data_IF_107573632804
#
_entry.id   IF_107573632804
#
_cell.length_a   1.000
_cell.length_b   1.000
_cell.length_c   1.000
_cell.angle_alpha   90.00
_cell.angle_beta   90.00
_cell.angle_gamma   90.00
#
_symmetry.space_group_name_H-M   'P 1'
#
loop_
_entity.id
_entity.type
_entity.pdbx_description
1 polymer ?
#
# COMPACT_ATOMS: atom_id res chain seq x y z
N UNK A 1 -5.91 15.10 -5.15
CA UNK A 1 -4.92 15.49 -4.27
C UNK A 1 -5.29 15.36 -3.21
N UNK A 2 -5.68 16.19 -2.60
CA UNK A 2 -6.27 16.30 -0.18
C UNK A 2 -6.12 14.74 -0.07
N UNK A 3 -7.27 14.00 -0.59
CA UNK A 3 -6.80 12.60 -0.20
C UNK A 3 -5.72 11.60 -0.02
N UNK A 4 -5.25 11.87 -1.26
CA UNK A 4 -3.91 10.82 -1.34
C UNK A 4 -2.76 11.22 -0.40
N UNK A 5 -2.79 12.99 0.01
CA UNK A 5 -1.79 13.38 0.57
C UNK A 5 -2.41 13.22 2.08
N UNK A 6 -3.40 13.18 2.59
CA UNK A 6 -3.86 12.85 3.92
C UNK A 6 -3.54 11.24 4.32
N UNK A 7 -3.57 10.20 3.19
CA UNK A 7 -3.64 8.93 3.05
C UNK A 7 -2.10 8.74 3.25
N UNK A 8 -0.89 9.50 2.60
CA UNK A 8 0.32 9.12 2.93
C UNK A 8 0.73 9.72 4.19
N UNK A 9 -0.10 10.42 4.88
CA UNK A 9 0.63 11.24 5.98
C UNK A 9 0.01 10.21 6.96
N UNK A 10 -1.23 9.41 6.83
CA UNK A 10 -1.54 8.61 8.32
C UNK A 10 -0.57 6.93 7.69
N UNK A 11 -0.22 6.83 6.75
CA UNK A 11 0.56 5.68 6.77
C UNK A 11 2.06 5.90 6.93
N UNK A 12 2.28 7.15 6.77
CA UNK A 12 4.00 7.89 6.95
C UNK A 12 3.79 7.27 8.25
N UNK A 13 2.92 8.03 9.38
CA UNK A 13 2.83 8.24 11.00
C UNK A 13 2.89 6.47 11.56
N UNK A 14 1.89 5.77 10.66
CA UNK A 14 1.61 4.48 11.67
C UNK A 14 3.00 3.72 10.97
N UNK A 15 3.78 3.76 10.13
CA UNK A 15 4.82 2.59 9.66
C UNK A 15 5.71 3.12 10.42
N UNK A 16 6.36 4.84 11.09
CA UNK A 16 6.76 5.52 12.06
C UNK A 16 6.99 4.50 13.11
N UNK A 17 5.66 4.95 13.70
CA UNK A 17 5.14 4.28 14.99
C UNK A 17 5.08 3.01 15.29
N UNK A 18 5.41 1.78 14.47
CA UNK A 18 4.95 0.66 14.32
C UNK A 18 6.51 0.04 14.59
N UNK A 19 7.49 0.71 13.95
CA UNK A 19 8.89 0.62 13.59
C UNK A 19 10.02 1.12 14.17
N UNK A 20 9.39 2.26 15.01
CA UNK A 20 10.21 2.73 16.14
C UNK A 20 11.05 3.97 15.04
N UNK A 21 10.49 4.54 14.11
CA UNK A 21 11.55 5.22 13.17
C UNK A 21 11.20 6.61 13.47
N UNK A 22 12.35 7.65 13.59
CA UNK A 22 12.41 8.38 13.84
C UNK A 22 11.94 9.43 12.93
N UNK A 23 11.53 10.86 12.83
CA UNK A 23 11.79 12.01 11.73
C UNK A 23 12.64 12.27 11.44
N UNK A 24 13.86 12.47 11.78
CA UNK A 24 15.37 12.44 11.94
C UNK A 24 16.21 11.27 10.97
N UNK A 25 15.79 10.07 11.07
CA UNK A 25 15.99 8.80 10.54
C UNK A 25 15.48 9.09 8.78
N UNK A 26 13.70 9.29 9.21
CA UNK A 26 12.66 9.18 7.92
C UNK A 26 13.31 10.41 6.42
N UNK A 27 13.55 11.51 7.32
CA UNK A 27 13.93 12.56 6.63
C UNK A 27 15.80 12.35 5.48
N UNK A 28 16.62 11.53 6.65
CA UNK A 28 17.89 11.31 6.59
C UNK A 28 18.18 10.50 5.23
N UNK A 29 18.18 11.08 3.78
CA UNK A 29 18.40 10.37 2.65
C UNK A 29 19.79 8.98 2.88
N UNK A 30 20.45 9.19 3.88
CA UNK A 30 21.57 8.27 4.24
C UNK A 30 21.63 6.52 5.11
N UNK A 31 20.06 7.13 5.86
CA UNK A 31 19.57 6.33 6.85
C UNK A 31 19.19 5.49 5.91
N UNK A 32 19.00 4.08 5.84
CA UNK A 32 18.99 2.62 4.96
C UNK A 32 17.76 2.65 5.96
N UNK A 33 17.54 2.81 6.94
CA UNK A 33 16.35 2.41 8.17
C UNK A 33 15.51 3.35 7.64
N UNK A 34 15.71 4.48 7.24
CA UNK A 34 14.81 5.28 6.84
C UNK A 34 14.01 5.65 5.28
N UNK A 35 15.11 4.90 4.29
CA UNK A 35 14.59 4.61 3.26
C UNK A 35 13.88 3.72 2.95
N UNK A 36 13.90 2.15 3.88
CA UNK A 36 13.40 1.28 4.20
C UNK A 36 12.20 1.73 4.55
N UNK A 37 11.71 2.42 5.30
CA UNK A 37 10.34 2.84 5.74
C UNK A 37 9.43 4.29 4.85
N UNK A 38 10.21 4.90 4.14
CA UNK A 38 9.81 5.43 2.86
C UNK A 38 9.32 4.98 1.87
N UNK A 39 10.34 3.11 1.51
CA UNK A 39 9.68 2.19 0.60
C UNK A 39 8.42 1.76 0.69
N UNK A 40 8.27 1.11 2.62
CA UNK A 40 7.44 0.95 3.02
C UNK A 40 5.78 1.47 3.01
N UNK A 41 5.90 2.80 3.41
CA UNK A 41 5.08 3.94 2.83
C UNK A 41 4.80 3.87 1.38
N UNK A 42 5.32 4.02 0.45
CA UNK A 42 5.20 3.70 -0.95
C UNK A 42 4.50 2.43 -0.87
N UNK A 43 4.69 1.47 -0.66
CA UNK A 43 3.81 0.39 -1.05
C UNK A 43 2.72 -0.24 -0.36
N UNK A 44 2.44 0.63 0.63
CA UNK A 44 1.47 -0.15 1.37
C UNK A 44 0.32 1.27 0.33
N UNK A 45 1.16 2.88 0.42
CA UNK A 45 0.17 3.54 -0.55
C UNK A 45 -0.20 3.16 -1.79
N UNK A 46 0.84 2.44 -2.49
CA UNK A 46 0.17 2.05 -3.89
C UNK A 46 -0.67 1.12 -3.71
N UNK A 47 -0.78 -0.13 -3.05
CA UNK A 47 -1.52 -1.00 -2.76
C UNK A 47 -2.94 -0.46 -2.45
N UNK A 48 -3.14 0.20 -1.57
CA UNK A 48 -4.37 1.04 -1.37
C UNK A 48 -4.97 2.34 -2.35
N UNK A 49 -3.98 2.79 -3.57
CA UNK A 49 -4.62 3.47 -4.87
C UNK A 49 -5.07 2.17 -5.59
N UNK A 50 -4.42 0.92 -5.79
CA UNK A 50 -4.84 -0.29 -6.91
C UNK A 50 -6.17 -0.95 -5.96
N UNK A 51 -6.42 -1.33 -4.47
CA UNK A 51 -7.00 -1.66 -4.11
C UNK A 51 -8.91 -0.92 -4.08
N UNK A 52 -8.57 0.59 -4.08
CA UNK A 52 -9.59 1.76 -4.47
C UNK A 52 -10.13 1.28 -6.11
N UNK A 53 -8.95 1.80 -6.97
CA UNK A 53 -9.54 1.24 -8.64
C UNK A 53 -10.26 -0.26 -8.48
N UNK A 54 -9.71 -1.24 -7.45
CA UNK A 54 -10.36 -2.26 -8.08
C UNK A 54 -12.01 -2.64 -7.17
N UNK A 55 -11.90 -1.35 -6.12
CA UNK A 55 -13.53 -1.66 -5.60
C UNK A 55 -14.18 -0.38 -6.63
N UNK A 56 -13.64 0.45 -7.41
CA UNK A 56 -14.40 1.25 -8.25
C UNK A 56 -14.98 0.29 -9.18
N UNK A 57 -14.55 -0.81 -9.56
CA UNK A 57 -14.48 -1.79 -10.72
C UNK A 57 -15.75 -2.57 -10.54
N UNK A 58 -15.26 -3.39 -9.03
CA UNK A 58 -15.83 -4.49 -8.68
C UNK A 58 -17.12 -4.62 -7.38
N UNK A 59 -16.93 -3.82 -6.74
CA UNK A 59 -18.00 -3.69 -5.65
C UNK A 59 -18.89 -3.89 -6.28
N UNK A 60 -20.04 -3.88 -5.33
CA UNK A 60 -21.79 -3.43 -5.59
C UNK A 60 -22.36 -3.80 -3.99
N UNK A 61 -23.21 -3.54 -4.04
CA UNK A 61 -24.67 -3.29 -3.29
C UNK A 61 -24.43 -4.44 -2.13
N UNK A 62 -24.15 -5.83 -2.84
CA UNK A 62 -23.92 -6.87 -2.19
C UNK A 62 -22.70 -7.32 -1.58
N UNK A 63 -21.62 -6.83 -2.24
CA UNK A 63 -20.27 -7.34 -1.63
C UNK A 63 -19.49 -5.71 -2.17
N UNK A 64 -19.31 -5.49 -0.89
CA UNK A 64 -18.38 -3.65 -0.73
C UNK A 64 -16.73 -4.32 -1.47
N UNK A 65 -16.03 -5.44 -1.06
CA UNK A 65 -15.16 -5.87 -0.99
C UNK A 65 -14.28 -5.00 -0.06
N UNK A 66 -14.45 -4.95 1.36
CA UNK A 66 -13.99 -4.21 2.57
C UNK A 66 -12.95 -4.51 2.78
N UNK A 67 -12.04 -3.53 3.06
CA UNK A 67 -10.65 -3.93 4.16
C UNK A 67 -9.72 -4.90 3.38
N UNK A 68 -9.49 -5.92 3.40
CA UNK A 68 -8.61 -6.88 3.35
C UNK A 68 -8.94 -8.18 1.59
N UNK A 69 -10.63 -7.81 2.07
CA UNK A 69 -11.36 -8.43 1.04
C UNK A 69 -11.10 -7.68 -0.53
N UNK A 70 -10.93 -6.84 -0.84
CA UNK A 70 -10.26 -6.11 -1.83
C UNK A 70 -9.19 -6.85 -2.26
N UNK A 71 -8.30 -6.50 -2.06
CA UNK A 71 -6.77 -7.59 -2.16
C UNK A 71 -7.05 -9.10 -2.24
N UNK A 72 -7.76 -9.90 -1.54
CA UNK A 72 -8.23 -11.30 -2.02
C UNK A 72 -8.96 -11.45 -3.19
N UNK A 73 -9.61 -10.79 -3.19
CA UNK A 73 -11.10 -10.82 -4.59
C UNK A 73 -9.73 -9.77 -5.94
N UNK A 74 -8.75 -9.13 -5.78
CA UNK A 74 -7.87 -8.56 -6.95
C UNK A 74 -7.17 -9.90 -6.87
N UNK A 75 -6.30 -10.83 -5.86
CA UNK A 75 -5.63 -11.99 -6.63
C UNK A 75 -6.72 -13.03 -7.09
N UNK A 76 -7.55 -13.48 -6.62
CA UNK A 76 -8.62 -14.18 -7.51
C UNK A 76 -8.77 -13.67 -8.61
N UNK A 77 -8.78 -12.46 -9.15
CA UNK A 77 -9.41 -12.31 -10.65
C UNK A 77 -8.14 -12.26 -11.32
N UNK A 78 -6.99 -12.41 -10.58
CA UNK A 78 -5.64 -12.25 -11.84
C UNK A 78 -5.04 -13.25 -11.58
N UNK A 79 -4.72 -14.38 -10.35
CA UNK A 79 -4.80 -15.70 -10.86
C UNK A 79 -5.30 -17.12 -10.76
N UNK A 80 -7.14 -16.76 -10.14
CA UNK A 80 -8.03 -17.57 -10.10
C UNK A 80 -7.67 -19.01 -9.08
N UNK A 81 -7.07 -18.51 -8.24
CA UNK A 81 -6.54 -19.39 -7.00
C UNK A 81 -7.90 -19.50 -6.10
N UNK A 82 -7.82 -20.60 -5.58
CA UNK A 82 -9.17 -20.81 -4.31
C UNK A 82 -9.10 -19.77 -3.21
N UNK A 83 -10.24 -19.13 -2.86
CA UNK A 83 -10.86 -17.89 -1.41
C UNK A 83 -9.83 -18.55 -0.84
N UNK A 84 -9.50 -19.69 -0.25
CA UNK A 84 -8.93 -20.46 0.71
C UNK A 84 -7.55 -20.58 0.73
N UNK A 85 -6.70 -20.97 -0.80
CA UNK A 85 -5.48 -20.47 -0.80
C UNK A 85 -4.81 -18.96 -0.84
N UNK A 86 -5.97 -18.54 -1.00
CA UNK A 86 -5.44 -16.46 -1.18
C UNK A 86 -5.69 -16.13 0.15
N UNK A 87 -6.82 -16.69 1.12
CA UNK A 87 -6.59 -15.82 2.78
C UNK A 87 -5.61 -16.78 3.33
N UNK A 88 -4.67 -17.94 3.39
CA UNK A 88 -3.62 -18.24 3.51
C UNK A 88 -2.36 -17.70 3.80
N UNK A 89 -2.11 -16.60 2.19
CA UNK A 89 -1.08 -15.91 1.74
C UNK A 89 -0.64 -14.85 3.29
N UNK A 90 0.52 -14.76 3.46
CA UNK A 90 1.00 -13.55 4.47
C UNK A 90 0.45 -12.20 3.46
N UNK A 91 0.41 -11.16 4.40
CA UNK A 91 0.80 -9.90 3.57
C UNK A 91 1.95 -10.12 2.37
N UNK A 92 3.29 -10.24 2.75
CA UNK A 92 4.00 -10.51 1.79
C UNK A 92 4.10 -11.39 0.95
N UNK A 93 3.91 -12.62 0.94
CA UNK A 93 2.86 -13.38 -0.06
C UNK A 93 2.62 -12.54 -1.29
N UNK A 94 1.04 -12.11 -0.34
CA UNK A 94 -0.19 -11.62 -1.01
C UNK A 94 0.30 -10.31 -2.03
N UNK A 95 1.77 -9.38 -1.71
CA UNK A 95 2.16 -8.72 -2.35
C UNK A 95 3.39 -8.99 -3.03
N UNK A 96 3.79 -10.31 -3.08
CA UNK A 96 4.81 -10.49 -3.86
C UNK A 96 3.86 -11.08 -5.49
N UNK A 97 2.35 -11.60 -5.30
CA UNK A 97 2.20 -12.26 -6.05
C UNK A 97 0.95 -10.94 -6.77
N UNK A 98 0.85 -10.00 -6.70
CA UNK A 98 0.75 -8.58 -7.45
C UNK A 98 1.74 -7.81 -7.60
N UNK A 99 3.11 -8.00 -7.13
CA UNK A 99 4.05 -6.89 -7.50
C UNK A 99 4.09 -6.26 -9.08
N UNK A 100 3.62 -6.82 -9.93
CA UNK A 100 3.70 -6.33 -11.35
C UNK A 100 2.83 -5.54 -11.49
N UNK A 101 1.76 -5.10 -10.57
CA UNK A 101 1.16 -4.00 -10.60
C UNK A 101 1.69 -2.54 -9.90
N UNK A 102 2.77 -2.56 -9.60
CA UNK A 102 3.62 -1.74 -8.75
C UNK A 102 4.14 -1.10 -9.68
N UNK A 103 4.67 -1.26 -11.00
CA UNK A 103 5.12 -0.80 -11.90
C UNK A 103 4.19 0.64 -12.17
N UNK A 104 5.39 1.84 -12.35
CA UNK A 104 5.12 3.14 -12.53
C UNK A 104 4.05 3.66 -14.19
N UNK A 105 4.07 2.92 -15.03
CA UNK A 105 2.73 2.68 -16.02
C UNK A 105 1.38 1.95 -15.61
N UNK A 106 1.52 1.61 -14.77
CA UNK A 106 0.33 0.82 -14.11
C UNK A 106 -0.80 2.15 -12.91
N UNK A 107 0.02 2.96 -12.55
CA UNK A 107 -0.31 4.39 -12.00
C UNK A 107 -0.59 5.27 -11.95
N UNK A 108 -1.85 5.82 -11.94
CA UNK A 108 -2.47 7.32 -11.84
C UNK A 108 -1.15 7.95 -12.13
N UNK A 109 -1.07 9.14 -12.77
CA UNK A 109 -0.06 10.25 -12.97
C UNK A 109 -0.04 11.33 -11.70
N UNK A 110 -1.16 11.36 -10.93
CA UNK A 110 -1.16 12.34 -9.57
C UNK A 110 -0.41 11.34 -8.55
N UNK A 111 -0.60 10.39 -8.65
CA UNK A 111 -0.10 9.10 -7.78
C UNK A 111 1.67 8.68 -7.71
N UNK A 112 1.74 8.69 -9.28
CA UNK A 112 3.11 8.73 -9.37
C UNK A 112 4.32 10.32 -8.97
N UNK A 113 3.31 11.52 -9.31
CA UNK A 113 3.65 12.71 -8.70
C UNK A 113 3.83 12.87 -7.34
N UNK A 114 2.73 12.08 -6.03
CA UNK A 114 3.01 12.32 -4.83
C UNK A 114 4.25 11.02 -4.39
N UNK A 115 4.48 9.99 -4.91
CA UNK A 115 6.07 8.91 -4.90
C UNK A 115 6.86 9.42 -5.23
N UNK A 116 7.03 10.44 -6.04
CA UNK A 116 8.31 11.21 -6.69
C UNK A 116 8.53 12.30 -5.57
N UNK A 117 7.68 12.92 -5.02
CA UNK A 117 7.71 13.86 -3.91
C UNK A 117 7.97 13.81 -2.66
N UNK A 118 7.93 12.07 -2.26
CA UNK A 118 8.19 11.95 -0.99
C UNK A 118 9.64 11.10 -1.18
N UNK A 119 10.39 11.26 -2.03
CA UNK A 119 11.69 11.26 -2.41
C UNK A 119 11.87 9.43 -2.88
N UNK A 120 10.84 8.94 -3.34
CA UNK A 120 11.10 7.51 -3.25
C UNK A 120 12.02 7.51 -4.60
N UNK A 121 13.37 6.39 -4.46
CA UNK A 121 14.41 6.47 -5.13
C UNK A 121 14.09 5.17 -5.96
N UNK A 122 15.23 5.02 -7.37
CA UNK A 122 15.28 4.21 -8.19
C UNK A 122 15.94 2.58 -7.10
N UNK A 123 16.07 2.89 -5.75
CA UNK A 123 17.26 1.69 -5.40
C UNK A 123 15.66 0.73 -4.27
N UNK A 124 16.06 -0.13 -4.52
CA UNK A 124 15.34 -1.46 -3.70
C UNK A 124 15.86 -1.04 -2.29
N UNK A 125 15.31 -1.41 -1.38
CA UNK A 125 14.98 -1.67 -0.21
C UNK A 125 14.52 -2.67 0.52
N UNK A 126 14.92 -3.66 1.42
CA UNK A 126 14.50 -4.98 2.08
C UNK A 126 13.16 -4.13 2.88
N UNK A 127 12.16 -4.98 3.02
CA UNK A 127 10.93 -4.58 3.80
C UNK A 127 10.66 -6.15 4.33
N UNK A 128 11.89 -7.20 4.82
CA UNK A 128 11.48 -8.08 5.43
C UNK A 128 11.44 -7.78 6.84
N UNK A 129 11.66 -6.77 7.69
CA UNK A 129 11.34 -6.49 9.17
C UNK A 129 10.51 -5.50 8.95
N UNK A 130 9.52 -5.56 8.05
CA UNK A 130 8.35 -4.42 8.37
C UNK A 130 7.03 -5.75 8.64
N UNK A 131 6.27 -5.18 9.20
CA UNK A 131 5.52 -6.16 10.15
C UNK A 131 3.91 -5.47 9.23
N UNK A 132 3.02 -6.85 8.92
CA UNK A 132 1.51 -5.94 8.43
C UNK A 132 0.93 -5.48 9.24
N UNK A 133 1.55 -5.03 10.19
CA UNK A 133 0.29 -3.85 11.07
C UNK A 133 0.35 -2.84 11.04
N UNK A 134 1.56 -2.17 9.75
CA UNK A 134 1.35 -0.96 9.04
C UNK A 134 0.69 -0.97 8.21
N UNK A 135 0.02 -1.92 7.79
CA UNK A 135 -1.36 -2.11 7.30
C UNK A 135 -2.60 -2.15 7.50
N UNK A 136 -3.48 -0.83 7.34
CA UNK A 136 -4.75 -1.00 8.18
C UNK A 136 -5.64 -0.48 7.06
N UNK A 137 -6.21 -1.23 6.24
CA UNK A 137 -7.17 -1.59 4.95
C UNK A 137 -8.19 -1.02 5.02
N UNK A 138 -9.05 -0.78 6.20
CA UNK A 138 -10.56 -0.74 6.84
C UNK A 138 -10.10 1.55 7.04
N UNK A 139 -9.05 1.39 7.66
CA UNK A 139 -9.14 2.73 7.75
C UNK A 139 -8.52 3.73 6.26
N UNK A 140 -7.93 3.31 5.66
CA UNK A 140 -6.75 3.53 4.12
C UNK A 140 -8.08 3.46 3.60
N UNK A 141 -8.97 3.02 3.43
CA UNK A 141 -10.23 2.97 2.50
C UNK A 141 -10.96 4.03 3.20
N UNK A 142 -11.48 4.03 4.18
CA UNK A 142 -12.37 5.61 4.28
C UNK A 142 -11.50 6.73 4.00
N UNK A 143 -10.46 6.77 4.31
CA UNK A 143 -9.79 8.18 3.70
C UNK A 143 -9.94 8.08 2.27
N UNK A 144 -9.65 7.51 1.75
CA UNK A 144 -10.03 7.47 -0.53
C UNK A 144 -11.51 7.22 -0.38
N UNK A 145 -12.26 6.63 -0.14
CA UNK A 145 -14.06 6.78 0.16
C UNK A 145 -13.96 8.63 0.05
N UNK A 146 -13.21 9.20 0.83
CA UNK A 146 -13.86 10.52 2.18
C UNK A 146 -15.01 11.45 1.20
N UNK A 147 -15.94 11.29 1.83
CA UNK A 147 -17.01 12.07 1.64
C UNK A 147 -17.25 13.63 1.08
#
# INVERSE_FOLDING_TARGET
MQKFDELWQVIETRVCENNDITQQELTNDESARGNAARQRIAHIFTLEVLLSRHRDKYASPYMSLAGEEALWHLIFKRTGWKPFEIKQLSFSDAMFVIAELFREENLPADVRGILRANGLRDQAYSLYEFSEKDWAPRENENILKGK
#
